data_IF_662288621662
#
_entry.id   IF_662288621662
#
_cell.length_a   1.000
_cell.length_b   1.000
_cell.length_c   1.000
_cell.angle_alpha   90.00
_cell.angle_beta   90.00
_cell.angle_gamma   90.00
#
_symmetry.space_group_name_H-M   'P 1'
#
loop_
_entity.id
_entity.type
_entity.pdbx_description
1 polymer ?
#
# COMPACT_ATOMS: atom_id res chain seq x y z
N UNK A 1 -0.07 5.79 -17.84
CA UNK A 1 -0.65 5.77 -16.62
C UNK A 1 -1.16 4.84 -16.14
N UNK A 2 -1.45 3.67 -15.97
CA UNK A 2 -1.82 2.34 -15.33
C UNK A 2 -0.47 1.98 -14.85
N UNK A 3 0.55 2.18 -15.98
CA UNK A 3 1.85 1.31 -15.19
C UNK A 3 2.20 2.29 -13.65
N UNK A 4 2.45 3.25 -13.13
CA UNK A 4 2.44 4.31 -12.54
C UNK A 4 1.32 3.81 -11.59
N UNK A 5 0.13 3.95 -11.78
CA UNK A 5 -0.71 3.22 -10.65
C UNK A 5 -0.76 1.87 -9.87
N UNK A 6 -0.28 0.94 -10.86
CA UNK A 6 0.20 -0.92 -10.52
C UNK A 6 1.12 -0.77 -9.57
N UNK A 7 1.96 0.32 -9.92
CA UNK A 7 3.43 0.49 -9.33
C UNK A 7 3.43 0.59 -8.10
N UNK A 8 2.34 1.63 -7.58
CA UNK A 8 1.88 2.52 -6.32
C UNK A 8 1.37 1.28 -5.96
N UNK A 9 -0.31 0.74 -6.12
CA UNK A 9 -0.49 0.04 -5.78
C UNK A 9 0.42 -1.41 -4.70
N UNK A 10 1.13 -2.23 -5.55
CA UNK A 10 2.25 -2.97 -5.70
C UNK A 10 3.15 -2.68 -4.12
N UNK A 11 3.49 -1.12 -4.17
CA UNK A 11 5.01 -0.60 -3.37
C UNK A 11 3.89 -0.79 -1.81
N UNK A 12 2.70 -0.34 -1.74
CA UNK A 12 1.86 -0.21 -0.93
C UNK A 12 1.53 -1.06 -0.42
N UNK A 13 0.85 -1.89 -1.13
CA UNK A 13 0.97 -3.92 -0.56
C UNK A 13 2.32 -4.42 -0.01
N UNK A 14 3.55 -4.10 -0.47
CA UNK A 14 4.29 -4.64 -0.46
C UNK A 14 5.04 -4.15 1.15
N UNK A 15 4.79 -2.76 1.36
CA UNK A 15 4.69 -2.00 2.63
C UNK A 15 3.88 -2.38 3.96
N UNK A 16 2.69 -2.97 3.34
CA UNK A 16 1.56 -3.66 4.55
C UNK A 16 2.14 -4.67 5.16
N UNK A 17 2.51 -5.63 3.98
CA UNK A 17 3.20 -6.56 3.97
C UNK A 17 4.36 -7.00 5.07
N UNK A 18 4.78 -5.83 4.87
CA UNK A 18 6.11 -5.80 5.28
C UNK A 18 6.50 -5.49 7.17
N UNK A 19 5.09 -4.63 7.24
CA UNK A 19 4.74 -4.14 8.42
C UNK A 19 4.07 -5.14 9.24
N UNK A 20 3.08 -5.89 8.44
CA UNK A 20 2.49 -7.36 9.20
C UNK A 20 3.88 -8.62 9.75
N UNK A 21 4.82 -8.64 8.54
CA UNK A 21 5.49 -9.85 8.99
C UNK A 21 6.50 -8.98 10.09
N UNK A 22 6.53 -7.51 10.09
CA UNK A 22 7.90 -7.19 11.31
C UNK A 22 6.11 -7.30 12.63
N UNK A 23 5.52 -7.13 12.73
CA UNK A 23 4.49 -7.03 14.01
C UNK A 23 4.08 -8.97 14.24
N UNK A 24 4.38 -9.55 13.16
CA UNK A 24 4.64 -10.95 13.23
C UNK A 24 5.75 -11.53 14.68
N UNK A 25 6.87 -10.56 13.41
CA UNK A 25 8.03 -11.19 14.49
C UNK A 25 8.13 -10.71 15.76
N UNK A 26 7.49 -9.58 15.86
CA UNK A 26 7.58 -8.88 17.14
C UNK A 26 6.56 -9.74 18.49
N UNK A 27 5.94 -10.58 17.64
CA UNK A 27 5.09 -11.62 18.71
C UNK A 27 5.83 -12.32 18.97
N UNK A 28 7.01 -13.11 18.75
CA UNK A 28 7.89 -13.87 18.87
C UNK A 28 8.99 -13.27 19.67
N UNK A 29 9.34 -11.69 19.69
CA UNK A 29 10.46 -11.39 20.14
C UNK A 29 9.81 -9.53 20.92
N UNK A 30 9.07 -9.19 21.38
CA UNK A 30 8.51 -8.42 22.09
C UNK A 30 9.18 -7.30 22.23
N UNK A 31 9.03 -5.88 21.66
CA UNK A 31 9.67 -4.58 22.01
C UNK A 31 10.97 -4.47 21.46
N UNK A 32 10.49 -5.00 19.94
CA UNK A 32 11.68 -4.89 18.77
C UNK A 32 11.48 -3.78 18.02
N UNK A 33 10.00 -3.39 17.74
CA UNK A 33 9.75 -2.56 16.81
C UNK A 33 8.44 -1.32 17.54
N UNK A 34 8.44 0.07 17.70
CA UNK A 34 8.06 0.90 17.95
C UNK A 34 6.51 0.92 17.42
N UNK A 35 5.58 0.78 18.19
CA UNK A 35 4.26 0.56 18.15
C UNK A 35 3.48 1.53 16.97
N UNK A 36 4.37 3.08 17.11
CA UNK A 36 4.18 4.00 16.39
C UNK A 36 4.72 4.32 15.07
N UNK A 37 5.84 3.65 14.92
CA UNK A 37 6.63 3.37 13.44
C UNK A 37 5.80 2.47 12.86
N UNK A 38 5.31 1.71 13.27
CA UNK A 38 4.73 0.63 12.14
C UNK A 38 3.25 0.73 11.92
N UNK A 39 2.61 2.11 12.79
CA UNK A 39 1.44 2.43 12.24
C UNK A 39 1.82 3.44 11.35
N UNK A 40 2.85 4.60 11.39
CA UNK A 40 2.84 5.19 10.35
C UNK A 40 3.37 4.84 8.95
N UNK A 41 4.10 3.71 9.08
CA UNK A 41 4.56 2.58 7.81
C UNK A 41 2.98 2.80 7.13
N UNK A 42 2.13 1.32 8.21
CA UNK A 42 0.69 1.06 7.30
C UNK A 42 0.26 2.28 7.15
N UNK A 43 0.11 3.09 7.54
CA UNK A 43 -0.70 4.03 7.01
C UNK A 43 0.13 4.85 5.53
N UNK A 44 0.88 5.26 5.47
CA UNK A 44 1.57 5.21 4.45
C UNK A 44 1.40 4.57 3.19
N UNK A 45 1.39 2.89 3.49
CA UNK A 45 1.15 2.26 2.58
C UNK A 45 -0.44 2.23 2.35
N UNK A 46 -1.02 2.41 3.47
CA UNK A 46 -2.95 3.07 2.92
C UNK A 46 -2.79 4.06 1.85
N UNK A 47 -2.24 4.96 2.18
CA UNK A 47 -2.16 6.21 0.78
C UNK A 47 -1.68 5.99 -0.56
N UNK A 48 -0.74 4.86 -0.21
CA UNK A 48 0.13 5.01 -1.30
C UNK A 48 -1.25 4.27 -2.29
N UNK A 49 -1.65 2.67 -1.69
CA UNK A 49 -2.98 2.14 -2.30
C UNK A 49 -4.08 3.02 -2.80
N UNK A 50 -4.28 3.68 -2.00
CA UNK A 50 -5.50 4.73 -2.56
C UNK A 50 -5.22 5.47 -3.78
N UNK A 51 -4.06 6.26 -3.63
CA UNK A 51 -3.42 6.91 -4.45
C UNK A 51 -3.59 6.10 -5.93
N UNK A 52 -2.73 4.58 -6.43
CA UNK A 52 -2.70 3.44 -7.20
C UNK A 52 -3.90 3.40 -7.39
N UNK A 53 -4.69 2.85 -6.87
CA UNK A 53 -6.22 2.73 -7.43
C UNK A 53 -6.66 3.90 -8.24
N UNK A 54 -7.02 5.07 -7.60
CA UNK A 54 -7.54 6.43 -8.29
C UNK A 54 -7.18 6.96 -9.49
N UNK A 55 -5.35 6.62 -9.68
CA UNK A 55 -5.04 6.66 -10.64
C UNK A 55 -5.15 5.28 -11.74
N UNK A 56 -5.48 4.38 -11.44
CA UNK A 56 -5.96 3.15 -11.83
C UNK A 56 -7.12 3.21 -12.47
N UNK A 57 -8.12 3.69 -12.11
CA UNK A 57 -9.52 4.20 -12.36
C UNK A 57 -9.93 5.76 -13.32
N UNK A 58 -8.58 5.88 -13.15
CA UNK A 58 -8.59 7.23 -14.13
C UNK A 58 -8.25 7.18 -15.46
N UNK A 59 -7.07 6.04 -15.45
CA UNK A 59 -6.73 5.53 -16.62
C UNK A 59 -7.72 4.21 -17.08
N UNK A 60 -8.56 3.67 -16.70
CA UNK A 60 -9.85 2.71 -17.06
C UNK A 60 -11.20 3.37 -17.61
N UNK A 61 -11.42 4.44 -17.33
CA UNK A 61 -12.60 5.58 -17.66
C UNK A 61 -12.19 6.33 -18.89
N UNK A 62 -11.12 6.06 -19.27
CA UNK A 62 -10.29 6.68 -20.71
C UNK A 62 -10.54 5.69 -21.63
N UNK A 63 -10.19 4.38 -21.29
CA UNK A 63 -10.39 3.31 -22.02
C UNK A 63 -11.69 2.45 -22.33
N UNK A 64 -13.02 3.01 -21.33
CA UNK A 64 -13.70 2.84 -21.64
C UNK A 64 -14.93 3.43 -22.58
N UNK A 65 -14.62 3.89 -23.91
CA UNK A 65 -15.35 4.66 -24.88
C UNK A 65 -16.91 4.02 -24.41
N UNK A 66 -17.77 4.88 -24.57
CA UNK A 66 -19.21 4.71 -24.11
C UNK A 66 -20.00 3.71 -25.43
N UNK A 67 -20.26 2.47 -25.15
CA UNK A 67 -21.15 1.78 -26.01
C UNK A 67 -22.51 2.15 -26.04
#
# INVERSE_FOLDING_TARGET
MQRLGLTLVLFGLTLILGVVGVMLTDGLAPGRVAPGFAAMAAAMGGVMLVAGLFGLERGRDVRRPLS
#
